data_IF_964668139464
#
_entry.id   IF_964668139464
#
_cell.length_a   1.000
_cell.length_b   1.000
_cell.length_c   1.000
_cell.angle_alpha   90.00
_cell.angle_beta   90.00
_cell.angle_gamma   90.00
#
_symmetry.space_group_name_H-M   'P 1'
#
loop_
_entity.id
_entity.type
_entity.pdbx_description
1 polymer ?
#
# COMPACT_ATOMS: atom_id res chain seq x y z
N UNK A 1 -32.48 7.98 28.29
CA UNK A 1 -31.43 8.29 27.78
C UNK A 1 -30.21 7.43 28.34
N UNK A 2 -28.94 7.26 26.94
CA UNK A 2 -28.37 5.72 27.39
C UNK A 2 -27.48 6.69 27.86
N UNK A 3 -26.17 6.69 28.62
CA UNK A 3 -24.96 7.22 29.16
C UNK A 3 -23.86 6.54 27.74
N UNK A 4 -23.50 7.47 27.84
CA UNK A 4 -22.12 7.88 27.09
C UNK A 4 -21.16 7.91 28.05
N UNK A 5 -20.99 6.80 28.28
CA UNK A 5 -19.56 6.40 29.64
C UNK A 5 -18.36 5.92 28.80
N UNK A 6 -18.16 6.39 27.77
CA UNK A 6 -16.47 6.62 27.25
C UNK A 6 -15.81 7.31 27.19
N UNK A 7 -15.28 7.57 28.31
CA UNK A 7 -14.12 8.07 28.83
C UNK A 7 -13.33 8.55 28.05
N UNK A 8 -13.40 10.11 27.02
CA UNK A 8 -12.37 10.59 26.32
C UNK A 8 -10.85 10.68 27.41
N UNK A 9 -10.14 9.78 27.22
CA UNK A 9 -9.08 9.54 28.26
C UNK A 9 -8.04 10.41 26.43
N UNK A 10 -8.23 11.67 27.51
CA UNK A 10 -7.40 12.81 26.41
C UNK A 10 -5.48 12.61 26.08
N UNK A 11 -5.73 11.50 24.98
CA UNK A 11 -4.65 11.25 23.93
C UNK A 11 -4.88 12.51 22.79
N UNK A 12 -4.24 13.92 23.08
CA UNK A 12 -4.10 14.37 21.36
C UNK A 12 -3.82 13.33 20.60
N UNK A 13 -4.29 13.80 18.92
CA UNK A 13 -4.00 13.04 17.85
C UNK A 13 -2.34 12.89 17.71
N UNK A 14 -1.71 12.16 17.65
CA UNK A 14 -0.45 12.01 17.14
C UNK A 14 -0.04 12.80 15.92
N UNK A 15 0.45 14.38 16.29
CA UNK A 15 1.07 14.95 15.27
C UNK A 15 1.34 14.67 13.43
N UNK A 16 1.11 14.78 12.39
CA UNK A 16 1.83 14.19 11.50
C UNK A 16 2.71 14.12 11.11
N UNK A 17 3.20 15.11 11.36
CA UNK A 17 5.02 15.66 11.66
C UNK A 17 5.99 14.42 12.40
N UNK A 18 5.28 14.13 13.31
CA UNK A 18 6.01 13.23 14.18
C UNK A 18 5.97 12.14 13.88
N UNK A 19 5.03 11.57 13.26
CA UNK A 19 5.02 9.89 12.42
C UNK A 19 5.65 10.28 11.59
N UNK A 20 5.42 11.28 10.50
CA UNK A 20 6.92 10.87 9.29
C UNK A 20 8.28 11.64 9.59
N UNK A 21 8.85 11.92 11.20
CA UNK A 21 10.09 11.59 11.69
C UNK A 21 9.97 9.93 11.97
N UNK A 22 9.74 9.82 12.57
CA UNK A 22 9.62 7.83 12.99
C UNK A 22 9.51 7.19 11.78
N UNK A 23 8.80 7.70 10.66
CA UNK A 23 9.08 6.60 9.78
C UNK A 23 10.80 6.29 9.14
N UNK A 24 12.10 7.18 9.68
CA UNK A 24 12.90 7.25 9.37
C UNK A 24 13.75 6.74 10.80
N UNK A 25 13.41 5.80 12.28
CA UNK A 25 13.88 5.60 13.03
C UNK A 25 14.56 4.52 12.86
N UNK A 26 15.54 4.19 12.93
CA UNK A 26 16.27 2.99 13.38
C UNK A 26 15.34 1.66 14.08
N UNK A 27 14.59 1.66 14.58
CA UNK A 27 13.68 0.47 15.17
C UNK A 27 12.31 0.62 14.34
N UNK A 28 12.12 -0.88 13.65
CA UNK A 28 11.36 -1.18 12.71
C UNK A 28 9.58 -1.01 12.97
N UNK A 29 9.68 -1.03 14.72
CA UNK A 29 8.22 -1.47 15.18
C UNK A 29 8.18 0.05 15.18
N UNK A 30 9.03 1.22 15.72
CA UNK A 30 8.89 2.66 15.36
C UNK A 30 8.13 3.35 14.13
N UNK A 31 8.71 2.55 12.97
CA UNK A 31 8.41 2.90 11.66
C UNK A 31 7.58 1.97 10.96
N UNK A 32 7.10 0.89 11.85
CA UNK A 32 5.58 -0.08 11.55
C UNK A 32 4.37 0.92 12.18
N UNK A 33 4.54 1.53 13.60
CA UNK A 33 3.20 2.32 14.10
C UNK A 33 3.45 3.30 13.47
N UNK A 34 4.00 4.15 12.79
CA UNK A 34 4.06 5.11 12.35
C UNK A 34 3.38 5.51 10.63
N UNK A 35 3.85 3.99 9.71
CA UNK A 35 3.40 3.40 8.84
C UNK A 35 1.90 3.65 9.19
N UNK A 36 1.42 2.58 10.51
CA UNK A 36 0.02 1.93 10.69
C UNK A 36 -1.02 3.26 10.64
N UNK A 37 -0.15 4.57 11.93
CA UNK A 37 -0.77 4.93 12.08
C UNK A 37 -1.05 6.03 11.23
N UNK A 38 -0.17 6.88 10.06
CA UNK A 38 -0.58 7.31 9.37
C UNK A 38 -1.25 6.58 8.08
N UNK A 39 -1.63 5.67 8.16
CA UNK A 39 -2.87 4.49 7.29
C UNK A 39 -4.29 4.69 7.96
N UNK A 40 -4.19 5.06 9.35
CA UNK A 40 -5.74 5.15 9.93
C UNK A 40 -6.73 6.20 9.17
N UNK A 41 -6.26 7.12 8.96
CA UNK A 41 -6.86 8.40 8.17
C UNK A 41 -7.48 7.88 6.42
N UNK A 42 -8.33 8.06 6.23
CA UNK A 42 -8.65 7.71 4.68
C UNK A 42 -8.43 8.85 3.44
N UNK A 43 -7.97 10.41 4.39
CA UNK A 43 -7.00 11.17 4.02
C UNK A 43 -5.86 10.98 3.79
N UNK A 44 -4.98 11.09 2.72
CA UNK A 44 -3.82 10.83 2.17
C UNK A 44 -2.84 12.13 1.97
N UNK A 45 -2.35 13.01 2.75
CA UNK A 45 -1.62 14.11 2.31
C UNK A 45 -0.52 13.64 1.04
N UNK A 46 -0.34 14.54 -0.05
CA UNK A 46 0.54 13.87 -1.06
C UNK A 46 1.93 13.26 -0.26
N UNK A 47 2.69 14.12 0.45
CA UNK A 47 3.72 14.26 1.04
C UNK A 47 4.02 12.22 2.09
N UNK A 48 2.97 11.76 2.10
CA UNK A 48 2.85 10.97 3.36
C UNK A 48 3.02 9.44 2.20
N UNK A 49 2.02 9.88 0.64
CA UNK A 49 2.23 8.73 -0.45
C UNK A 49 3.46 8.52 -1.14
N UNK A 50 3.79 10.13 -0.76
CA UNK A 50 5.65 9.96 -2.00
C UNK A 50 6.49 9.44 -1.12
N UNK A 51 6.15 9.52 0.67
CA UNK A 51 7.32 8.87 1.36
C UNK A 51 6.61 7.20 1.41
N UNK A 52 5.58 6.64 1.56
CA UNK A 52 5.51 5.41 1.04
C UNK A 52 5.82 5.16 -0.07
N UNK A 53 6.13 5.60 -0.93
CA UNK A 53 6.53 5.15 -2.32
C UNK A 53 8.16 4.98 -2.50
N UNK A 54 8.54 5.62 -1.47
CA UNK A 54 10.01 5.93 -1.17
C UNK A 54 10.53 4.38 -0.29
N UNK A 55 9.90 4.56 0.76
CA UNK A 55 10.20 3.03 1.61
C UNK A 55 9.62 2.05 1.18
N UNK A 56 8.97 2.07 -0.08
CA UNK A 56 8.51 0.45 -0.46
C UNK A 56 9.51 0.12 -0.77
N UNK A 57 10.52 1.08 -1.63
CA UNK A 57 11.87 0.77 -2.31
C UNK A 57 12.87 0.78 -1.74
N UNK A 58 12.97 0.69 -0.33
CA UNK A 58 14.37 1.28 0.35
C UNK A 58 14.64 0.43 1.74
N UNK A 59 13.22 0.06 2.11
CA UNK A 59 12.38 -0.28 3.49
C UNK A 59 13.23 -2.19 3.49
N UNK A 60 13.97 -2.02 4.50
CA UNK A 60 14.83 -3.26 4.96
C UNK A 60 13.99 -4.37 5.69
N UNK A 61 13.15 -3.78 6.50
CA UNK A 61 12.76 -4.65 7.43
C UNK A 61 11.13 -5.15 6.68
N UNK A 62 11.22 -6.89 6.61
CA UNK A 62 9.76 -7.31 6.01
C UNK A 62 8.70 -7.32 6.28
N UNK A 63 8.94 -6.70 7.76
CA UNK A 63 7.79 -6.62 8.71
C UNK A 63 7.19 -5.17 8.14
N UNK A 64 8.12 -3.89 8.20
CA UNK A 64 7.87 -3.03 7.37
C UNK A 64 7.04 -2.65 6.21
N UNK A 65 7.95 -3.67 5.12
CA UNK A 65 7.09 -3.65 4.19
C UNK A 65 5.89 -4.38 3.99
N UNK A 66 5.44 -5.31 4.85
CA UNK A 66 3.84 -5.92 5.12
C UNK A 66 2.97 -4.88 5.67
N UNK A 67 3.80 -3.95 6.73
CA UNK A 67 2.86 -2.68 6.95
C UNK A 67 2.46 -1.96 5.87
N UNK A 68 3.30 -1.39 5.22
CA UNK A 68 3.15 -0.49 3.74
C UNK A 68 1.96 -1.38 2.93
N UNK A 69 2.34 -2.92 2.94
CA UNK A 69 1.28 -3.04 1.78
C UNK A 69 -0.11 -3.31 2.11
N UNK A 70 -0.39 -3.57 3.49
CA UNK A 70 -1.58 -3.55 4.45
C UNK A 70 -2.04 -1.90 4.56
N UNK A 71 -1.16 -0.99 4.20
CA UNK A 71 -1.77 0.35 4.44
C UNK A 71 -2.22 0.98 3.21
N UNK A 72 -1.97 -0.01 1.85
CA UNK A 72 -1.94 0.33 1.07
C UNK A 72 -3.81 0.18 0.20
N UNK A 73 -4.16 -0.67 0.79
CA UNK A 73 -5.42 -1.17 0.68
C UNK A 73 -6.51 0.09 1.03
N UNK A 74 -6.17 1.09 1.98
CA UNK A 74 -6.78 2.27 2.62
C UNK A 74 -6.37 3.24 1.70
N UNK A 75 -5.11 3.39 1.07
CA UNK A 75 -4.57 4.12 -0.05
C UNK A 75 -5.82 4.57 -1.16
N UNK A 76 -5.83 6.17 -1.69
CA UNK A 76 -6.61 5.83 -2.83
C UNK A 76 -6.38 4.82 -3.94
N UNK A 77 -7.14 4.37 -4.81
CA UNK A 77 -7.06 3.69 -6.10
C UNK A 77 -5.82 3.96 -6.38
N UNK A 78 -6.06 5.24 -7.46
CA UNK A 78 -5.00 5.61 -8.39
C UNK A 78 -3.89 6.08 -7.88
N UNK A 79 -3.62 6.21 -6.76
CA UNK A 79 -1.93 5.98 -5.99
C UNK A 79 -1.63 4.64 -5.33
N UNK A 80 -2.33 3.52 -5.69
CA UNK A 80 -1.64 1.98 -4.76
C UNK A 80 -0.90 1.00 -5.68
N UNK A 81 -0.61 1.69 -7.22
CA UNK A 81 0.31 0.65 -8.18
C UNK A 81 1.84 1.47 -8.14
N UNK A 82 1.77 2.55 -8.13
CA UNK A 82 3.10 3.87 -7.73
C UNK A 82 3.46 3.27 -6.73
N UNK A 83 2.68 3.12 -5.77
CA UNK A 83 3.75 2.48 -4.10
C UNK A 83 4.05 1.62 -4.41
N UNK A 84 3.35 0.68 -4.65
CA UNK A 84 3.54 -0.87 -5.51
C UNK A 84 4.35 -1.28 -6.06
N UNK A 85 5.33 -0.66 -6.72
CA UNK A 85 5.88 -0.63 -8.13
C UNK A 85 7.73 -1.19 -7.08
N UNK A 86 7.59 -0.23 -6.01
CA UNK A 86 8.85 -0.36 -5.04
C UNK A 86 8.31 -1.96 -4.59
N UNK A 87 7.40 -2.22 -3.82
CA UNK A 87 7.52 -3.81 -3.11
C UNK A 87 7.43 -4.65 -4.42
N UNK A 88 6.57 -4.79 -5.48
CA UNK A 88 6.69 -5.73 -6.35
C UNK A 88 8.52 -6.05 -7.05
N UNK A 89 9.35 -5.24 -6.94
CA UNK A 89 10.36 -5.03 -7.79
C UNK A 89 11.39 -6.11 -6.71
N UNK A 90 10.98 -6.56 -5.54
CA UNK A 90 11.98 -6.73 -4.56
C UNK A 90 12.22 -9.06 -4.65
N UNK A 91 12.48 -9.31 -5.17
CA UNK A 91 12.38 -10.79 -4.88
C UNK A 91 12.32 -11.59 -3.53
N UNK A 92 13.50 -10.87 -3.07
CA UNK A 92 13.31 -11.48 -1.51
C UNK A 92 11.88 -11.89 -1.19
N UNK A 93 11.07 -10.96 -1.33
CA UNK A 93 9.54 -10.75 -0.64
C UNK A 93 8.72 -11.82 -1.21
N UNK A 94 9.32 -12.87 -2.24
CA UNK A 94 8.60 -13.97 -3.24
C UNK A 94 8.38 -15.18 -2.58
N UNK A 95 9.03 -15.29 -1.41
CA UNK A 95 8.59 -16.69 -0.60
C UNK A 95 8.37 -16.19 0.89
N UNK A 96 7.83 -15.28 0.71
CA UNK A 96 7.24 -15.00 2.33
C UNK A 96 6.03 -15.19 2.19
N UNK A 97 5.48 -15.79 3.48
CA UNK A 97 4.05 -15.92 3.52
C UNK A 97 2.36 -15.40 3.10
N UNK A 98 2.80 -13.82 3.86
CA UNK A 98 2.08 -12.68 4.06
C UNK A 98 2.33 -11.97 2.06
N UNK A 99 3.34 -11.32 2.39
CA UNK A 99 4.11 -10.15 1.61
C UNK A 99 3.45 -10.31 0.10
N UNK A 100 3.45 -11.24 -0.75
CA UNK A 100 2.49 -11.52 -1.91
C UNK A 100 1.40 -11.25 -2.28
N UNK A 101 0.75 -11.59 -1.22
CA UNK A 101 -0.84 -12.00 -0.77
C UNK A 101 -0.94 -10.52 -0.70
N UNK A 102 -0.17 -9.81 0.47
CA UNK A 102 -0.85 -8.41 0.82
C UNK A 102 -0.68 -7.49 0.32
N UNK A 103 0.46 -7.79 -0.74
CA UNK A 103 0.41 -6.99 -1.82
C UNK A 103 -0.42 -7.06 -2.91
N UNK A 104 -1.03 -8.13 -3.20
CA UNK A 104 -2.19 -8.47 -4.14
C UNK A 104 -2.95 -8.03 -3.94
N UNK A 105 -3.60 -8.09 -2.64
CA UNK A 105 -5.40 -7.24 -2.25
C UNK A 105 -5.36 -5.74 -2.28
N UNK A 106 -3.86 -5.04 -1.69
CA UNK A 106 -3.83 -3.80 -1.93
C UNK A 106 -4.11 -3.09 -3.40
N UNK A 107 -3.23 -4.08 -4.06
CA UNK A 107 -3.45 -3.28 -5.72
C UNK A 107 -4.45 -3.91 -6.71
N UNK A 108 -5.26 -5.25 -6.29
CA UNK A 108 -6.37 -5.60 -7.48
C UNK A 108 -7.06 -4.61 -7.59
N UNK A 109 -7.58 -4.07 -6.96
CA UNK A 109 -8.71 -2.76 -7.15
C UNK A 109 -8.51 -1.91 -8.60
N UNK A 110 -6.68 -1.46 -8.59
CA UNK A 110 -6.44 -0.67 -9.01
C UNK A 110 -6.11 -1.30 -10.45
N UNK A 111 -5.74 -2.52 -10.73
CA UNK A 111 -5.43 -3.37 -11.87
C UNK A 111 -5.98 -2.93 -13.04
N UNK A 112 -7.86 -3.69 -12.83
CA UNK A 112 -8.62 -2.86 -14.26
C UNK A 112 -8.30 -1.52 -14.28
N UNK A 113 -8.40 -0.57 -13.52
CA UNK A 113 -8.64 1.09 -13.75
C UNK A 113 -7.53 1.34 -14.34
N UNK A 114 -6.59 1.18 -13.80
CA UNK A 114 -4.88 1.26 -14.24
C UNK A 114 -4.33 0.44 -15.29
N UNK A 115 -5.27 -0.04 -16.57
CA UNK A 115 -4.60 -1.06 -17.10
C UNK A 115 -2.84 -0.80 -17.70
N UNK A 116 -2.64 0.46 -18.44
CA UNK A 116 -1.10 0.76 -19.11
C UNK A 116 0.11 0.76 -17.87
N UNK A 117 -0.38 1.25 -16.76
CA UNK A 117 0.75 1.23 -15.53
C UNK A 117 0.74 -0.39 -14.68
N UNK A 118 -0.49 -1.08 -14.71
CA UNK A 118 -0.38 -2.23 -14.09
C UNK A 118 0.62 -3.59 -15.07
N UNK A 119 0.41 -2.98 -16.06
CA UNK A 119 1.01 -4.16 -17.43
C UNK A 119 2.54 -3.78 -17.04
N UNK A 120 3.17 -1.89 -16.52
CA UNK A 120 4.22 -1.73 -16.45
C UNK A 120 4.49 -2.71 -15.12
N UNK A 121 3.91 -2.42 -14.01
CA UNK A 121 3.69 -2.79 -12.50
C UNK A 121 3.96 -4.83 -13.27
N UNK A 122 3.48 -5.43 -13.89
CA UNK A 122 3.81 -6.90 -13.94
C UNK A 122 5.12 -6.48 -14.86
N UNK A 123 6.04 -6.00 -15.50
CA UNK A 123 6.67 -6.45 -16.62
C UNK A 123 8.05 -6.51 -15.51
N UNK A 124 7.58 -5.38 -14.76
CA UNK A 124 9.29 -5.18 -13.52
C UNK A 124 8.89 -6.12 -12.07
N UNK A 125 7.32 -7.15 -12.09
CA UNK A 125 7.15 -7.92 -10.61
C UNK A 125 8.17 -8.51 -10.71
N UNK A 126 8.81 -9.11 -9.99
CA UNK A 126 9.67 -10.15 -9.28
C UNK A 126 9.21 -11.06 -8.49
N UNK A 127 7.93 -10.50 -8.14
CA UNK A 127 7.39 -11.61 -7.46
C UNK A 127 6.04 -12.46 -8.44
N UNK A 128 6.63 -14.01 -8.35
CA UNK A 128 5.55 -14.60 -9.55
C UNK A 128 4.32 -14.89 -9.49
N UNK A 129 4.06 -15.04 -8.16
CA UNK A 129 2.57 -14.90 -7.71
C UNK A 129 1.23 -13.63 -8.05
N UNK A 130 2.71 -12.52 -7.57
CA UNK A 130 1.43 -11.05 -7.62
C UNK A 130 1.90 -10.72 -9.47
N UNK A 131 2.71 -11.25 -10.23
CA UNK A 131 2.45 -10.90 -11.72
C UNK A 131 1.45 -11.68 -12.10
N UNK A 132 1.79 -13.32 -11.80
CA UNK A 132 0.65 -14.28 -12.83
C UNK A 132 -0.85 -13.41 -12.30
N UNK A 133 -0.76 -12.97 -11.35
CA UNK A 133 -2.40 -12.59 -10.86
C UNK A 133 -2.83 -11.44 -11.69
N UNK A 134 -1.58 -10.30 -11.66
CA UNK A 134 -1.99 -9.13 -12.39
C UNK A 134 -2.68 -9.55 -13.76
N UNK A 135 -1.62 -10.62 -14.54
CA UNK A 135 -2.06 -10.82 -15.74
C UNK A 135 -3.13 -11.43 -16.11
N UNK A 136 -3.88 -12.61 -15.17
CA UNK A 136 -4.86 -12.78 -14.80
C UNK A 136 -6.15 -12.37 -15.07
N UNK A 137 -6.10 -10.69 -13.95
CA UNK A 137 -7.00 -9.79 -13.34
C UNK A 137 -6.92 -9.03 -14.94
N UNK A 138 -5.94 -8.40 -15.91
CA UNK A 138 -6.31 -8.06 -16.97
C UNK A 138 -6.89 -8.45 -18.13
N UNK A 139 -6.57 -9.90 -18.20
CA UNK A 139 -7.24 -10.95 -19.16
C UNK A 139 -8.51 -10.70 -18.69
N UNK A 140 -9.00 -10.69 -17.60
CA UNK A 140 -10.40 -10.95 -17.22
C UNK A 140 -11.04 -10.24 -17.07
N UNK A 141 -10.61 -8.78 -17.05
CA UNK A 141 -10.72 -7.23 -17.03
C UNK A 141 -11.90 -7.20 -18.36
N UNK A 142 -12.76 -7.14 -18.99
CA UNK A 142 -13.15 -6.38 -20.07
C UNK A 142 -12.71 -5.13 -20.51
N UNK A 143 -11.97 -5.42 -22.01
CA UNK A 143 -11.93 -4.16 -22.49
C UNK A 143 -13.19 -3.29 -22.27
N UNK A 144 -12.93 -1.50 -21.99
CA UNK A 144 -14.21 -1.00 -21.82
C UNK A 144 -14.64 -1.01 -23.01
N UNK A 145 -16.05 -0.85 -23.11
CA UNK A 145 -16.62 -1.10 -24.56
C UNK A 145 -16.37 0.32 -24.97
N UNK A 146 -16.15 0.18 -26.43
CA UNK A 146 -15.95 1.35 -27.20
C UNK A 146 -17.70 1.99 -27.61
N UNK A 147 -18.27 2.69 -26.71
CA UNK A 147 -18.91 3.57 -27.13
C UNK A 147 -18.79 4.44 -28.53
N UNK A 148 -19.25 3.44 -29.17
CA UNK A 148 -19.20 4.15 -30.94
C UNK A 148 -20.58 5.12 -30.71
N UNK A 149 -20.36 6.67 -30.55
CA UNK A 149 -21.26 7.15 -30.87
C UNK A 149 -21.27 7.38 -32.29
#
# INVERSE_FOLDING_TARGET
QPLDTRGNRGFAPTPPRLLMELLADKDEHLRWWAVQLLGEDKFFLPQVLQRFAAMAREEQSSFVRLSIASVLQRVPVNARLTIAQGLVARAEDANDPNLPLMIWYAIEPAVPEQRTQALQLASQCKIPLVREFIARRLANARAPSQTVQ
#
